data_IF_192689026513
#
_entry.id   IF_192689026513
#
_cell.length_a   1.000
_cell.length_b   1.000
_cell.length_c   1.000
_cell.angle_alpha   90.00
_cell.angle_beta   90.00
_cell.angle_gamma   90.00
#
_symmetry.space_group_name_H-M   'P 1'
#
loop_
_entity.id
_entity.type
_entity.pdbx_description
1 polymer ?
#
# COMPACT_ATOMS: atom_id res chain seq x y z
N UNK A 1 59.00 -0.03 40.13
CA UNK A 1 58.32 -1.57 38.95
C UNK A 1 58.44 -1.94 37.98
N UNK A 2 59.02 -1.65 36.88
CA UNK A 2 59.47 -0.98 34.83
C UNK A 2 58.96 -2.28 34.62
N UNK A 3 57.58 -2.01 33.97
CA UNK A 3 57.19 -3.15 32.74
C UNK A 3 57.42 -2.92 31.77
N UNK A 4 58.15 -4.07 31.04
CA UNK A 4 59.20 -3.88 29.94
C UNK A 4 57.42 -3.94 28.74
N UNK A 5 58.29 -3.35 27.58
CA UNK A 5 57.70 -3.51 26.39
C UNK A 5 58.09 -4.37 25.26
N UNK A 6 57.14 -5.56 24.68
CA UNK A 6 58.41 -6.55 23.81
C UNK A 6 58.35 -5.77 22.42
N UNK A 7 59.19 -6.37 21.29
CA UNK A 7 59.36 -4.99 20.06
C UNK A 7 58.81 -5.82 19.11
N UNK A 8 58.38 -5.05 18.20
CA UNK A 8 57.90 -5.25 17.04
C UNK A 8 58.33 -6.47 15.92
N UNK A 9 57.93 -7.24 15.31
CA UNK A 9 57.96 -8.17 14.21
C UNK A 9 57.87 -7.43 12.95
N UNK A 10 58.74 -7.31 12.30
CA UNK A 10 58.70 -7.00 10.62
C UNK A 10 58.48 -7.92 9.72
N UNK A 11 57.28 -7.76 9.22
CA UNK A 11 57.59 -9.15 8.01
C UNK A 11 57.64 -8.62 6.87
N UNK A 12 58.86 -8.89 6.44
CA UNK A 12 59.34 -9.10 4.81
C UNK A 12 57.91 -9.33 3.63
N UNK A 13 58.46 -8.44 2.77
CA UNK A 13 57.97 -8.23 1.77
C UNK A 13 58.31 -8.74 0.94
N UNK A 14 57.61 -9.94 0.00
CA UNK A 14 58.07 -10.78 -1.04
C UNK A 14 57.78 -10.35 -2.61
N UNK A 15 58.75 -9.70 -2.96
CA UNK A 15 58.58 -9.36 -4.46
C UNK A 15 58.64 -10.75 -5.23
N UNK A 16 57.33 -11.21 -5.90
CA UNK A 16 57.00 -12.24 -6.96
C UNK A 16 57.16 -11.60 -8.27
N UNK A 17 58.66 -11.11 -9.26
CA UNK A 17 58.38 -10.84 -10.58
C UNK A 17 58.24 -12.07 -11.53
N UNK A 18 56.99 -12.37 -12.17
CA UNK A 18 56.47 -13.39 -13.41
C UNK A 18 57.04 -12.38 -14.64
N UNK A 19 57.43 -13.11 -15.44
CA UNK A 19 57.50 -12.36 -17.01
C UNK A 19 56.40 -12.24 -17.69
N UNK A 20 55.85 -11.54 -18.98
CA UNK A 20 54.97 -11.63 -19.31
C UNK A 20 55.09 -12.42 -20.79
N UNK A 21 54.86 -13.11 -20.83
CA UNK A 21 54.67 -14.13 -22.08
C UNK A 21 54.21 -13.36 -23.18
N UNK A 22 54.00 -13.11 -24.17
CA UNK A 22 53.62 -12.08 -25.34
C UNK A 22 52.88 -13.11 -26.16
N UNK A 23 51.54 -13.29 -25.55
CA UNK A 23 51.08 -14.13 -26.66
C UNK A 23 50.42 -12.90 -27.71
N UNK A 24 50.65 -12.81 -28.94
CA UNK A 24 50.16 -12.64 -30.15
C UNK A 24 48.97 -13.16 -31.01
N UNK A 25 48.05 -12.58 -30.49
CA UNK A 25 46.75 -13.41 -31.43
C UNK A 25 46.44 -12.28 -32.50
N UNK A 26 46.36 -13.17 -33.54
CA UNK A 26 45.82 -12.74 -34.63
C UNK A 26 44.34 -12.72 -34.75
N UNK A 27 44.14 -10.88 -34.35
CA UNK A 27 42.80 -10.77 -34.62
C UNK A 27 42.23 -10.74 -36.48
N UNK A 28 41.51 -11.79 -37.00
CA UNK A 28 40.84 -11.48 -38.23
C UNK A 28 39.89 -10.60 -38.51
N UNK A 29 40.07 -9.59 -39.09
CA UNK A 29 39.30 -7.94 -39.37
C UNK A 29 38.41 -9.14 -39.73
N UNK A 30 36.86 -9.38 -39.78
CA UNK A 30 36.06 -10.02 -40.18
C UNK A 30 35.01 -8.99 -40.20
N UNK A 31 34.94 -8.27 -40.99
CA UNK A 31 34.35 -7.04 -41.30
C UNK A 31 32.55 -7.61 -41.52
N UNK A 32 31.99 -7.55 -40.32
CA UNK A 32 30.87 -7.85 -40.06
C UNK A 32 30.03 -7.04 -40.85
N UNK A 33 29.38 -7.22 -41.95
CA UNK A 33 28.16 -6.29 -42.73
C UNK A 33 26.83 -5.92 -42.06
N UNK A 34 26.76 -4.52 -41.96
CA UNK A 34 25.67 -4.33 -41.25
C UNK A 34 24.80 -4.34 -41.92
N UNK A 35 23.66 -5.29 -41.69
CA UNK A 35 22.63 -5.80 -42.18
C UNK A 35 21.49 -4.53 -42.14
N UNK A 36 21.50 -3.95 -42.60
CA UNK A 36 20.11 -2.54 -43.33
C UNK A 36 18.92 -2.86 -42.03
N UNK A 37 18.60 -2.24 -41.34
CA UNK A 37 17.19 -2.73 -40.80
C UNK A 37 16.08 -2.99 -41.91
N UNK A 38 14.88 -3.96 -41.54
CA UNK A 38 13.55 -3.70 -42.68
C UNK A 38 13.06 -2.75 -42.66
N UNK A 39 12.60 -2.86 -43.71
CA UNK A 39 11.73 -1.36 -43.96
C UNK A 39 10.42 -1.74 -42.67
N UNK A 40 9.85 -0.29 -42.32
CA UNK A 40 8.81 -0.10 -41.40
C UNK A 40 7.53 -0.54 -42.57
N UNK A 41 6.69 -1.40 -42.11
CA UNK A 41 5.48 -1.56 -42.71
C UNK A 41 4.78 -0.24 -42.85
N UNK A 42 4.18 -0.48 -44.56
CA UNK A 42 3.69 0.47 -45.09
C UNK A 42 2.29 1.29 -44.05
N UNK A 43 1.99 2.46 -43.80
CA UNK A 43 1.08 3.04 -43.11
C UNK A 43 -0.01 2.58 -43.51
N UNK A 44 -1.03 1.70 -42.28
CA UNK A 44 -2.30 1.01 -42.78
C UNK A 44 -2.97 2.52 -43.10
N UNK A 45 -4.00 2.54 -44.99
CA UNK A 45 -4.59 3.14 -44.50
C UNK A 45 -5.85 3.41 -43.67
N UNK A 46 -5.95 5.12 -43.26
CA UNK A 46 -6.53 5.34 -42.48
C UNK A 46 -8.10 5.35 -43.03
N UNK A 47 -8.80 3.79 -42.55
CA UNK A 47 -10.11 3.65 -43.11
C UNK A 47 -11.13 4.94 -42.21
N UNK A 48 -11.85 5.51 -43.53
CA UNK A 48 -12.91 6.35 -42.84
C UNK A 48 -13.87 6.52 -41.57
N UNK A 49 -13.79 7.32 -41.22
CA UNK A 49 -14.74 7.80 -39.81
C UNK A 49 -15.93 6.82 -39.77
N UNK A 50 -15.68 6.46 -38.81
CA UNK A 50 -16.98 5.12 -38.65
C UNK A 50 -18.15 5.71 -38.80
N UNK A 51 -18.97 4.56 -39.33
CA UNK A 51 -20.43 5.31 -39.53
C UNK A 51 -20.93 6.11 -38.37
N UNK A 52 -21.97 7.14 -37.88
CA UNK A 52 -22.59 7.62 -36.76
C UNK A 52 -22.91 6.07 -36.44
N UNK A 53 -22.83 5.82 -34.91
CA UNK A 53 -24.27 4.78 -33.96
C UNK A 53 -25.49 5.53 -34.59
N UNK A 54 -26.17 4.81 -34.95
CA UNK A 54 -27.62 4.70 -35.24
C UNK A 54 -27.95 4.88 -33.84
N UNK A 55 -28.75 6.22 -33.50
CA UNK A 55 -29.16 6.58 -32.09
C UNK A 55 -30.36 6.11 -32.07
N UNK A 56 -30.73 4.83 -31.28
CA UNK A 56 -32.10 4.29 -30.96
C UNK A 56 -32.93 5.64 -30.69
N UNK A 57 -34.24 5.49 -31.36
CA UNK A 57 -35.16 6.29 -30.40
C UNK A 57 -34.58 6.93 -29.12
N UNK A 58 -34.98 7.87 -28.84
CA UNK A 58 -34.89 8.07 -27.24
C UNK A 58 -36.23 7.59 -26.63
N UNK A 59 -36.50 6.99 -25.91
CA UNK A 59 -38.05 6.80 -25.11
C UNK A 59 -37.76 7.73 -24.21
N UNK A 60 -39.53 8.54 -23.95
CA UNK A 60 -39.69 9.61 -23.50
C UNK A 60 -39.82 9.08 -21.42
N UNK A 61 -38.76 9.69 -21.23
CA UNK A 61 -38.83 10.31 -19.64
C UNK A 61 -39.11 9.35 -18.35
N UNK A 62 -39.45 8.01 -18.72
CA UNK A 62 -39.43 7.09 -17.83
C UNK A 62 -38.46 6.65 -16.69
N UNK A 63 -38.61 7.44 -15.37
CA UNK A 63 -37.76 6.96 -14.41
C UNK A 63 -37.36 5.51 -14.53
N UNK A 64 -35.68 5.00 -14.30
CA UNK A 64 -35.48 3.61 -14.56
C UNK A 64 -36.95 3.03 -13.51
N UNK A 65 -36.95 1.94 -13.41
CA UNK A 65 -37.68 0.97 -12.75
C UNK A 65 -37.03 0.75 -11.30
N UNK A 66 -37.45 0.73 -9.98
CA UNK A 66 -36.89 0.81 -8.88
C UNK A 66 -36.26 -0.34 -8.92
N UNK A 67 -34.69 -0.60 -8.42
CA UNK A 67 -34.56 -1.38 -7.97
C UNK A 67 -35.21 -2.79 -7.41
N UNK A 68 -35.12 -3.93 -7.59
CA UNK A 68 -35.88 -5.10 -6.76
C UNK A 68 -35.55 -4.98 -5.36
N UNK A 69 -36.01 -4.69 -4.38
CA UNK A 69 -35.92 -4.73 -3.10
C UNK A 69 -35.20 -6.64 -2.60
N UNK A 70 -34.41 -6.25 -2.75
CA UNK A 70 -33.48 -8.10 -2.89
C UNK A 70 -32.17 -7.69 -2.87
N UNK A 71 -31.49 -7.67 -1.75
CA UNK A 71 -29.78 -7.74 -1.60
C UNK A 71 -29.29 -6.65 -1.11
N UNK A 72 -29.76 -5.86 0.17
CA UNK A 72 -29.04 -5.03 0.94
C UNK A 72 -28.09 -5.95 1.36
N UNK A 73 -26.27 -5.89 0.82
CA UNK A 73 -25.06 -6.97 0.83
C UNK A 73 -25.48 -7.30 2.40
N UNK A 74 -25.88 -6.86 3.50
CA UNK A 74 -26.00 -6.79 4.55
C UNK A 74 -27.09 -6.31 5.18
N UNK A 75 -28.15 -7.32 5.88
CA UNK A 75 -29.17 -7.79 6.54
C UNK A 75 -29.43 -6.36 7.34
N UNK A 76 -30.21 -5.32 6.94
CA UNK A 76 -30.29 -4.41 8.24
C UNK A 76 -31.30 -4.94 8.94
N UNK A 77 -31.24 -5.26 10.12
CA UNK A 77 -32.41 -5.47 11.04
C UNK A 77 -33.44 -3.99 11.38
N UNK A 78 -34.35 -4.12 11.27
CA UNK A 78 -35.11 -2.88 11.48
C UNK A 78 -35.11 -2.56 12.36
N UNK A 79 -34.29 -0.99 13.08
CA UNK A 79 -34.29 -0.68 14.58
C UNK A 79 -32.93 -1.03 15.56
N UNK A 80 -32.06 -1.82 14.36
CA UNK A 80 -30.68 -2.15 14.96
C UNK A 80 -29.51 -0.96 14.40
N UNK A 81 -28.06 -0.79 15.00
CA UNK A 81 -27.76 -0.37 14.31
C UNK A 81 -27.04 -0.36 13.71
N UNK A 82 -26.94 1.16 12.85
CA UNK A 82 -26.43 1.30 11.60
C UNK A 82 -25.60 1.66 10.95
N UNK A 83 -24.84 1.07 9.99
CA UNK A 83 -23.43 1.05 8.99
C UNK A 83 -23.29 2.73 8.97
N UNK A 84 -22.30 3.48 9.67
CA UNK A 84 -21.97 4.78 9.59
C UNK A 84 -20.64 5.29 8.74
N UNK A 85 -20.08 4.64 9.01
CA UNK A 85 -18.73 4.50 8.18
C UNK A 85 -17.26 2.76 7.88
N UNK A 86 -16.98 2.82 6.89
CA UNK A 86 -16.22 1.57 6.74
C UNK A 86 -14.91 1.78 6.61
N UNK A 87 -13.91 1.27 6.41
CA UNK A 87 -12.73 0.90 6.11
C UNK A 87 -11.50 -0.06 6.18
N UNK A 88 -10.65 -0.26 6.20
CA UNK A 88 -9.81 -0.83 6.12
C UNK A 88 -8.85 -1.03 7.57
N UNK A 89 -8.51 -2.07 8.29
CA UNK A 89 -7.22 -2.23 9.03
C UNK A 89 -6.50 -3.76 8.78
N UNK A 90 -5.80 -3.30 9.91
CA UNK A 90 -4.57 -5.00 9.76
C UNK A 90 -4.18 -5.35 11.22
N UNK A 91 -3.58 -6.62 11.28
CA UNK A 91 -3.51 -7.21 12.43
C UNK A 91 -2.00 -6.74 12.71
N UNK A 92 -1.59 -6.22 14.10
CA UNK A 92 -0.85 -5.35 14.52
C UNK A 92 0.26 -6.31 15.82
N UNK A 93 -0.83 -7.02 16.36
CA UNK A 93 -0.66 -8.22 17.72
C UNK A 93 -1.66 -8.97 17.50
N UNK A 94 -2.01 -10.30 18.51
CA UNK A 94 -2.65 -10.95 18.67
C UNK A 94 -3.94 -10.19 19.49
N UNK A 95 -4.88 -10.24 18.75
CA UNK A 95 -5.98 -9.58 18.93
C UNK A 95 -6.18 -8.00 19.23
N UNK A 96 -5.14 -7.41 18.32
CA UNK A 96 -5.38 -6.03 17.96
C UNK A 96 -5.17 -6.04 16.59
N UNK A 97 -6.08 -5.00 16.02
CA UNK A 97 -5.75 -4.47 14.70
C UNK A 97 -5.52 -2.74 14.64
N UNK A 98 -5.08 -2.23 13.90
CA UNK A 98 -4.71 -0.93 13.67
C UNK A 98 -5.13 -0.76 12.24
N UNK A 99 -6.22 0.61 12.25
CA UNK A 99 -6.82 1.60 11.90
C UNK A 99 -6.72 3.41 11.44
N UNK A 100 -7.49 3.45 11.28
CA UNK A 100 -7.49 5.01 10.56
C UNK A 100 -8.58 5.83 12.14
N UNK A 101 -8.13 7.24 12.79
CA UNK A 101 -8.98 7.39 13.46
C UNK A 101 -10.34 7.36 13.13
N UNK A 102 -10.34 8.23 12.08
CA UNK A 102 -11.49 9.04 11.42
C UNK A 102 -12.69 7.49 10.86
N UNK A 103 -11.67 6.08 10.71
CA UNK A 103 -12.84 5.08 10.48
C UNK A 103 -13.40 4.81 11.81
N UNK A 104 -12.52 4.98 13.07
CA UNK A 104 -13.38 4.49 14.31
C UNK A 104 -13.78 5.65 15.18
N UNK A 105 -14.13 6.81 14.57
CA UNK A 105 -14.74 7.68 15.55
C UNK A 105 -15.91 7.69 15.94
N UNK A 106 -16.42 7.72 16.91
CA UNK A 106 -17.66 7.79 16.62
C UNK A 106 -18.60 6.62 17.02
N UNK A 107 -18.17 5.50 16.84
CA UNK A 107 -18.84 4.12 16.60
C UNK A 107 -19.41 3.89 17.75
N UNK A 108 -20.78 3.56 18.17
CA UNK A 108 -21.02 2.77 19.38
C UNK A 108 -20.90 0.81 19.22
N UNK A 109 -20.27 0.61 18.06
CA UNK A 109 -19.75 -0.72 17.56
C UNK A 109 -18.77 -0.73 16.55
N UNK A 110 -17.94 -1.68 16.79
CA UNK A 110 -17.41 -1.46 15.51
C UNK A 110 -17.12 -3.33 15.22
N UNK A 111 -17.43 -3.72 13.82
CA UNK A 111 -17.47 -5.18 13.00
C UNK A 111 -16.08 -5.03 12.09
N UNK A 112 -16.04 -5.76 12.49
CA UNK A 112 -14.79 -6.57 11.46
C UNK A 112 -15.23 -7.67 10.89
N UNK A 113 -14.21 -7.86 9.34
CA UNK A 113 -14.70 -9.09 8.94
C UNK A 113 -13.21 -9.66 7.91
N UNK A 114 -13.01 -10.77 8.68
CA UNK A 114 -11.57 -11.29 8.62
C UNK A 114 -11.45 -11.87 6.82
N UNK A 115 -10.41 -12.06 5.89
CA UNK A 115 -9.91 -12.80 4.90
C UNK A 115 -10.76 -13.80 4.84
N UNK A 116 -11.17 -14.76 5.87
CA UNK A 116 -11.85 -16.19 6.27
C UNK A 116 -13.73 -15.88 6.01
N UNK A 117 -13.98 -14.57 6.24
CA UNK A 117 -15.29 -14.27 6.10
C UNK A 117 -16.03 -14.33 7.34
N UNK A 118 -14.72 -14.42 8.14
CA UNK A 118 -15.42 -14.36 9.58
C UNK A 118 -16.14 -13.19 10.21
N UNK A 119 -16.92 -12.73 10.91
CA UNK A 119 -17.43 -12.17 11.51
C UNK A 119 -17.02 -11.71 13.36
N UNK A 120 -16.10 -10.83 13.72
CA UNK A 120 -15.95 -10.00 15.12
C UNK A 120 -16.39 -8.81 15.68
N UNK A 121 -16.18 -8.65 16.59
CA UNK A 121 -16.76 -7.43 17.49
C UNK A 121 -15.25 -6.69 17.99
N UNK A 122 -15.13 -5.63 17.69
CA UNK A 122 -14.45 -4.76 18.30
C UNK A 122 -14.71 -3.75 18.79
N UNK A 123 -13.67 -3.14 20.08
CA UNK A 123 -13.59 -1.77 20.45
C UNK A 123 -12.65 -0.97 20.64
N UNK A 124 -12.74 0.52 20.31
CA UNK A 124 -11.76 1.04 20.17
C UNK A 124 -10.89 1.17 21.58
N UNK A 125 -9.70 0.73 21.52
CA UNK A 125 -8.66 0.34 22.66
C UNK A 125 -7.73 2.08 22.86
N UNK A 126 -7.39 2.59 21.74
CA UNK A 126 -7.29 4.22 21.83
C UNK A 126 -7.16 4.91 20.69
N UNK A 127 -7.40 6.24 20.61
CA UNK A 127 -6.91 7.15 19.71
C UNK A 127 -5.99 8.11 19.23
N UNK A 128 -5.58 8.62 18.22
CA UNK A 128 -4.91 9.67 17.74
C UNK A 128 -5.20 10.51 16.87
N UNK A 129 -6.09 11.41 17.47
CA UNK A 129 -6.89 12.10 16.19
C UNK A 129 -5.61 13.55 15.44
N UNK A 130 -4.86 13.47 16.23
CA UNK A 130 -3.50 13.86 15.15
C UNK A 130 -3.06 13.87 14.05
N UNK A 131 -2.62 11.99 14.46
CA UNK A 131 -2.03 11.21 13.49
C UNK A 131 -2.74 10.70 12.39
N UNK A 132 -4.28 10.72 12.85
CA UNK A 132 -4.98 9.81 12.16
C UNK A 132 -5.28 8.56 12.29
N UNK A 133 -4.63 7.59 14.07
CA UNK A 133 -4.54 5.98 14.08
C UNK A 133 -5.68 5.98 15.32
N UNK A 134 -5.99 4.40 14.83
CA UNK A 134 -6.67 4.45 16.08
C UNK A 134 -6.53 2.12 16.54
N UNK A 135 -6.05 1.89 17.32
CA UNK A 135 -6.07 0.57 18.06
C UNK A 135 -7.42 0.16 18.32
N UNK A 136 -7.95 -0.71 17.85
CA UNK A 136 -8.76 -1.71 18.17
C UNK A 136 -8.44 -3.61 19.07
N UNK A 137 -9.12 -3.63 19.84
CA UNK A 137 -9.26 -4.76 20.69
C UNK A 137 -10.55 -5.72 19.76
N UNK A 138 -10.12 -7.15 19.62
CA UNK A 138 -10.76 -7.78 18.98
C UNK A 138 -11.62 -8.65 19.47
N UNK A 139 -12.24 -9.49 19.42
CA UNK A 139 -13.03 -10.55 20.26
C UNK A 139 -12.62 -11.48 19.68
N UNK A 140 -11.66 -12.31 19.39
CA UNK A 140 -11.18 -13.46 18.27
C UNK A 140 -9.90 -13.19 17.89
N UNK A 141 -9.94 -14.28 16.89
CA UNK A 141 -8.82 -14.20 16.18
C UNK A 141 -8.71 -13.23 14.65
N UNK A 142 -8.26 -12.13 14.74
CA UNK A 142 -8.75 -11.51 12.98
C UNK A 142 -7.43 -11.91 12.22
N UNK A 143 -6.54 -12.54 12.53
CA UNK A 143 -5.77 -13.51 11.41
C UNK A 143 -4.33 -12.81 12.30
N UNK A 144 -3.06 -13.26 11.39
CA UNK A 144 -1.83 -13.32 11.58
C UNK A 144 -1.24 -12.03 11.61
N UNK A 145 -0.18 -11.81 12.41
CA UNK A 145 0.41 -10.30 12.80
C UNK A 145 1.21 -9.75 11.76
N UNK A 146 1.36 -8.72 11.06
CA UNK A 146 2.15 -8.07 10.20
C UNK A 146 3.53 -7.46 10.92
N UNK A 147 4.21 -7.80 10.15
CA UNK A 147 5.83 -6.65 10.62
C UNK A 147 5.93 -5.61 10.03
N UNK A 148 6.13 -4.98 10.37
CA UNK A 148 7.17 -3.26 10.41
C UNK A 148 8.33 -3.47 9.81
N UNK A 149 8.67 -2.39 8.71
CA UNK A 149 9.88 -1.73 8.37
C UNK A 149 10.42 -1.48 9.53
N UNK A 150 11.89 -2.09 10.05
CA UNK A 150 12.55 -1.67 10.66
C UNK A 150 13.98 -0.75 9.93
N UNK A 151 14.03 -0.89 8.83
CA UNK A 151 14.54 -0.22 8.08
C UNK A 151 15.40 -0.59 6.51
N UNK A 152 15.89 -0.37 5.83
CA UNK A 152 16.54 1.06 5.83
C UNK A 152 15.40 2.06 5.36
N UNK A 153 16.22 3.43 5.62
CA UNK A 153 14.89 4.32 5.37
C UNK A 153 14.40 4.57 4.06
N UNK A 154 13.07 5.08 4.09
CA UNK A 154 12.23 5.36 2.71
C UNK A 154 13.41 5.92 2.37
N UNK A 155 12.92 6.01 0.52
CA UNK A 155 13.17 6.80 -0.86
C UNK A 155 12.65 7.18 -1.19
N UNK A 156 12.33 8.35 -1.94
CA UNK A 156 11.69 8.34 -3.38
C UNK A 156 11.70 7.34 -4.35
N UNK A 157 10.97 6.94 -4.72
CA UNK A 157 10.44 6.13 -6.05
C UNK A 157 10.95 4.64 -5.45
N UNK A 158 10.82 4.97 -4.73
CA UNK A 158 10.60 3.15 -3.90
C UNK A 158 9.21 2.72 -4.01
N UNK A 159 9.13 1.27 -4.30
CA UNK A 159 7.77 0.76 -4.70
C UNK A 159 6.86 0.32 -3.95
N UNK A 160 5.51 0.53 -4.21
CA UNK A 160 4.47 0.37 -2.63
C UNK A 160 3.81 -0.63 -3.46
N UNK A 161 3.04 -1.44 -2.20
CA UNK A 161 1.59 -2.06 -1.97
C UNK A 161 0.77 -1.54 -1.53
N UNK A 162 -0.90 -1.65 -1.78
CA UNK A 162 -1.84 -1.11 -0.83
C UNK A 162 -2.01 -2.21 -0.49
N UNK A 163 -3.30 -2.65 -0.07
CA UNK A 163 -4.03 -3.40 0.16
C UNK A 163 -5.71 -2.85 1.39
N UNK A 164 -6.43 -2.97 -0.05
CA UNK A 164 -7.83 -2.85 1.35
C UNK A 164 -8.86 -2.99 0.86
N UNK A 165 -10.35 -2.60 1.31
CA UNK A 165 -11.59 -2.86 0.53
C UNK A 165 -12.37 -1.96 0.50
N UNK A 166 -11.79 -0.93 -0.46
CA UNK A 166 -12.91 0.47 -1.87
C UNK A 166 -13.81 0.14 -2.29
N UNK A 167 -14.70 1.02 -1.70
CA UNK A 167 -15.73 1.20 -2.22
C UNK A 167 -17.05 -0.34 -1.83
N UNK A 168 -16.16 -0.73 -0.40
CA UNK A 168 -17.19 -1.92 -0.09
C UNK A 168 -19.12 -1.54 -0.30
N UNK A 169 -19.49 -2.55 -0.66
CA UNK A 169 -20.67 -2.50 -1.30
C UNK A 169 -21.19 -1.44 -2.87
N UNK A 170 -20.27 -0.76 -3.20
CA UNK A 170 -20.45 -0.48 -4.90
C UNK A 170 -19.70 -1.66 -5.98
N UNK A 171 -18.04 -1.90 -5.31
CA UNK A 171 -17.66 -2.85 -6.14
C UNK A 171 -17.31 -4.00 -5.53
N UNK A 172 -16.73 -4.30 -5.16
CA UNK A 172 -16.64 -5.45 -4.86
C UNK A 172 -16.60 -5.63 -3.59
N UNK A 173 -17.26 -6.94 -3.27
CA UNK A 173 -16.89 -7.36 -1.34
C UNK A 173 -15.90 -7.80 -0.58
N UNK A 174 -14.99 -8.39 -2.00
CA UNK A 174 -13.21 -8.48 -1.63
C UNK A 174 -12.48 -7.28 -1.64
N UNK A 175 -10.58 -7.61 -1.15
CA UNK A 175 -9.97 -6.81 -0.89
C UNK A 175 -9.26 -6.28 -2.46
N UNK A 176 -9.25 -5.35 -2.55
CA UNK A 176 -8.31 -5.04 -3.70
C UNK A 176 -6.61 -4.33 -3.11
N UNK A 177 -5.94 -4.78 -4.21
CA UNK A 177 -4.61 -4.60 -3.74
C UNK A 177 -4.00 -3.45 -5.67
N UNK A 178 -3.49 -2.59 -4.78
CA UNK A 178 -2.57 -1.50 -5.80
C UNK A 178 -1.55 -1.24 -5.37
N UNK A 179 -0.62 -0.68 -6.41
CA UNK A 179 0.83 -0.86 -6.83
C UNK A 179 1.12 0.99 -7.75
N UNK A 180 2.32 1.57 -6.99
CA UNK A 180 2.76 2.56 -7.37
C UNK A 180 4.07 3.09 -6.18
N UNK A 181 4.29 3.88 -6.31
CA UNK A 181 5.57 4.58 -5.43
C UNK A 181 5.30 5.48 -4.80
N UNK A 182 6.52 5.40 -3.71
CA UNK A 182 6.58 6.86 -2.89
C UNK A 182 6.98 8.02 -3.30
N UNK A 183 5.84 9.14 -3.61
CA UNK A 183 6.64 10.29 -4.66
C UNK A 183 6.82 11.27 -3.27
N UNK A 184 6.78 11.40 -2.39
CA UNK A 184 7.58 12.21 -1.81
C UNK A 184 7.53 12.01 0.29
N UNK A 185 8.66 12.78 0.63
CA UNK A 185 8.90 11.71 1.95
C UNK A 185 8.39 13.14 2.99
N UNK A 186 7.22 14.06 2.60
CA UNK A 186 6.28 14.43 3.44
C UNK A 186 4.90 14.72 2.91
N UNK A 187 4.22 14.46 3.58
CA UNK A 187 2.25 14.68 3.47
C UNK A 187 2.19 15.66 2.60
N UNK A 188 0.40 16.36 2.65
CA UNK A 188 -0.03 17.79 2.88
C UNK A 188 0.64 18.69 3.40
N UNK A 189 0.68 19.74 2.94
CA UNK A 189 1.50 21.34 3.40
C UNK A 189 2.69 20.77 4.47
N UNK A 190 3.40 19.97 4.11
CA UNK A 190 4.77 19.53 4.69
C UNK A 190 4.78 18.68 5.69
N UNK A 191 3.59 17.98 5.71
CA UNK A 191 3.99 16.69 6.93
C UNK A 191 4.65 15.91 6.60
N UNK A 192 5.39 15.90 8.06
CA UNK A 192 6.84 15.16 8.00
C UNK A 192 6.16 13.74 8.70
N UNK A 193 4.80 13.65 8.92
CA UNK A 193 4.45 12.50 9.95
C UNK A 193 3.72 11.52 8.48
N UNK A 194 4.04 12.07 7.34
CA UNK A 194 3.26 11.30 6.36
C UNK A 194 4.34 11.31 5.01
N UNK A 195 3.97 10.30 4.27
CA UNK A 195 4.34 9.58 3.00
C UNK A 195 3.47 10.27 1.52
N UNK A 196 3.72 11.16 0.68
CA UNK A 196 2.61 11.24 -0.25
C UNK A 196 3.09 9.66 -1.46
N UNK A 197 2.08 9.21 -2.03
CA UNK A 197 2.31 7.93 -2.79
C UNK A 197 1.50 7.71 -4.03
N UNK A 198 1.79 7.65 -5.28
CA UNK A 198 1.08 7.75 -7.04
C UNK A 198 0.36 6.48 -6.27
N UNK A 199 0.30 4.93 -5.51
CA UNK A 199 -0.80 3.91 -5.48
C UNK A 199 -2.10 4.45 -5.55
N UNK A 200 -3.10 4.39 -6.71
CA UNK A 200 -4.68 4.43 -6.36
C UNK A 200 -5.22 4.15 -4.94
N UNK A 201 -5.85 5.06 -4.30
CA UNK A 201 -6.71 4.40 -3.20
C UNK A 201 -8.54 5.74 -3.10
N UNK A 202 -9.25 4.84 -2.95
CA UNK A 202 -10.33 5.16 -3.03
C UNK A 202 -10.60 4.97 -1.42
N UNK A 203 -12.02 6.03 -1.40
CA UNK A 203 -12.95 5.48 0.33
C UNK A 203 -13.08 4.19 0.82
N UNK A 204 -12.79 3.68 1.83
CA UNK A 204 -12.44 2.25 2.45
C UNK A 204 -11.13 1.80 2.11
N UNK A 205 -10.24 1.95 1.60
CA UNK A 205 -9.27 2.04 1.67
C UNK A 205 -8.30 2.72 3.17
N UNK A 206 -9.14 3.54 3.60
CA UNK A 206 -8.61 4.35 5.03
C UNK A 206 -8.10 3.32 6.14
N UNK A 207 -6.68 3.45 6.85
CA UNK A 207 -6.06 2.44 7.21
C UNK A 207 -5.67 0.78 7.50
N UNK A 208 -6.12 0.42 6.14
CA UNK A 208 -5.57 -0.22 5.50
C UNK A 208 -3.21 -0.09 5.66
N UNK A 209 -2.75 -1.38 5.53
CA UNK A 209 -1.35 -1.38 5.46
C UNK A 209 -0.77 -0.24 3.98
N UNK A 210 0.61 -0.16 3.96
CA UNK A 210 1.34 0.27 3.03
C UNK A 210 2.15 -0.68 2.90
N UNK A 211 2.65 -1.61 2.21
CA UNK A 211 3.74 -2.11 2.27
C UNK A 211 4.99 -2.26 1.48
N UNK A 212 6.34 -2.09 1.63
CA UNK A 212 7.13 -2.22 0.86
C UNK A 212 7.03 -3.57 -0.17
N UNK A 213 8.37 -3.57 -0.82
CA UNK A 213 8.42 -5.10 -1.83
C UNK A 213 8.76 -6.16 -1.23
N UNK A 214 9.56 -5.74 0.19
CA UNK A 214 9.63 -6.64 1.55
C UNK A 214 8.72 -7.42 1.93
N UNK A 215 7.21 -7.40 1.81
CA UNK A 215 6.22 -7.20 2.76
C UNK A 215 5.85 -6.83 3.88
N UNK A 216 6.53 -6.32 4.49
CA UNK A 216 6.55 -5.19 5.49
C UNK A 216 6.37 -3.90 5.34
N UNK A 217 5.26 -3.86 6.58
CA UNK A 217 4.12 -2.47 6.46
C UNK A 217 5.45 -1.28 6.81
N UNK A 218 5.31 -0.41 6.08
CA UNK A 218 5.90 0.69 6.28
C UNK A 218 5.13 2.20 5.92
N UNK A 219 3.73 2.00 6.01
CA UNK A 219 2.87 2.89 6.57
C UNK A 219 0.98 2.74 6.47
N UNK A 220 -0.06 3.90 6.82
CA UNK A 220 -1.10 3.41 6.99
C UNK A 220 -1.72 4.24 5.97
N UNK A 221 -2.52 3.82 4.94
CA UNK A 221 -3.17 4.40 4.06
C UNK A 221 -3.88 5.83 4.97
N UNK A 222 -4.42 6.77 4.30
CA UNK A 222 -5.03 7.78 4.35
C UNK A 222 -5.70 8.02 3.27
N UNK A 223 -6.97 7.49 3.49
CA UNK A 223 -7.99 8.35 1.92
C UNK A 223 -8.89 9.29 1.99
N UNK A 224 -9.04 9.75 3.26
CA UNK A 224 -9.61 11.45 2.93
C UNK A 224 -9.11 12.13 2.87
N UNK A 225 -8.51 12.05 1.79
CA UNK A 225 -7.85 13.80 1.38
C UNK A 225 -8.82 13.80 0.24
N UNK A 226 -9.79 15.42 0.71
CA UNK A 226 -10.40 16.41 0.20
C UNK A 226 -10.07 16.39 -1.25
N UNK A 227 -9.87 15.62 -1.80
CA UNK A 227 -9.85 15.96 -3.62
C UNK A 227 -10.92 16.73 -3.97
N UNK A 228 -12.38 16.76 -3.33
CA UNK A 228 -13.16 18.30 -3.37
C UNK A 228 -12.45 19.21 -2.99
N UNK A 229 -11.73 19.36 -1.50
CA UNK A 229 -11.35 20.58 -1.34
C UNK A 229 -9.91 21.00 -2.62
N UNK A 230 -8.96 20.12 -3.01
CA UNK A 230 -7.97 20.37 -3.68
C UNK A 230 -8.69 20.97 -4.97
N UNK A 231 -9.88 20.50 -5.49
CA UNK A 231 -10.35 20.80 -6.60
C UNK A 231 -11.02 21.83 -6.53
N UNK A 232 -11.47 22.66 -5.54
CA UNK A 232 -12.28 23.67 -5.10
C UNK A 232 -11.31 24.87 -4.93
N UNK A 233 -10.01 24.40 -4.66
CA UNK A 233 -8.94 25.37 -4.39
C UNK A 233 -8.03 25.66 -5.73
N UNK A 234 -7.77 24.42 -6.83
CA UNK A 234 -7.04 24.40 -7.86
C UNK A 234 -8.04 24.23 -9.11
N UNK A 235 -9.21 24.37 -8.82
CA UNK A 235 -9.98 23.80 -10.28
C UNK A 235 -9.57 22.55 -10.68
N UNK A 236 -8.88 21.67 -10.31
CA UNK A 236 -8.68 20.28 -10.77
C UNK A 236 -8.33 19.45 -9.74
N UNK A 237 -9.04 17.91 -10.04
CA UNK A 237 -9.02 17.02 -9.18
C UNK A 237 -7.58 16.59 -9.43
N UNK A 238 -6.21 16.23 -8.42
CA UNK A 238 -5.35 15.58 -8.76
C UNK A 238 -5.41 14.08 -8.74
N UNK A 239 -4.69 13.81 -9.82
CA UNK A 239 -4.80 12.41 -10.21
C UNK A 239 -3.28 11.86 -9.17
N UNK A 240 -3.60 10.40 -8.69
CA UNK A 240 -2.89 9.55 -8.02
C UNK A 240 -2.12 10.28 -7.02
N UNK A 241 -2.73 11.36 -6.38
CA UNK A 241 -1.96 11.97 -5.19
C UNK A 241 -2.33 11.84 -3.95
N UNK A 242 -1.97 10.83 -3.45
CA UNK A 242 -2.54 9.92 -1.92
C UNK A 242 -1.26 10.11 -0.97
N UNK A 243 -1.96 9.73 0.14
CA UNK A 243 -1.13 9.67 1.43
C UNK A 243 -1.15 8.54 2.19
N UNK A 244 -0.21 8.36 3.07
CA UNK A 244 -0.25 7.61 4.33
C UNK A 244 0.67 8.27 5.10
N UNK A 245 0.09 7.85 6.20
CA UNK A 245 1.09 7.95 7.93
C UNK A 245 1.88 7.04 8.11
N UNK A 246 3.35 7.70 8.27
CA UNK A 246 4.47 6.64 8.51
C UNK A 246 4.54 5.92 9.25
N UNK A 247 5.12 4.87 8.69
CA UNK A 247 5.17 3.24 9.89
C UNK A 247 5.79 3.57 11.10
N UNK A 248 6.89 4.29 11.27
CA UNK A 248 7.43 5.01 12.81
C UNK A 248 6.55 5.73 12.93
N UNK A 249 5.86 6.68 12.72
CA UNK A 249 4.56 7.12 13.62
C UNK A 249 3.36 6.14 14.34
N UNK A 250 3.07 4.78 13.34
CA UNK A 250 2.23 3.99 13.64
C UNK A 250 3.39 3.02 14.71
N UNK A 251 4.29 2.57 14.18
CA UNK A 251 5.16 2.23 16.06
C UNK A 251 4.97 2.75 17.02
N UNK A 252 5.13 4.16 16.93
CA UNK A 252 5.61 4.99 17.83
C UNK A 252 4.46 4.74 18.78
N UNK A 253 2.48 4.91 18.20
CA UNK A 253 1.66 4.95 19.00
C UNK A 253 1.12 3.88 19.40
N UNK A 254 1.41 2.45 19.01
CA UNK A 254 1.28 1.34 19.02
C UNK A 254 2.15 1.28 20.41
N UNK A 255 3.07 1.41 20.46
CA UNK A 255 4.28 1.61 21.64
C UNK A 255 3.44 2.13 23.12
N UNK A 256 3.52 3.90 22.42
CA UNK A 256 2.74 4.05 23.64
C UNK A 256 1.51 3.47 24.25
N UNK A 257 0.69 2.63 23.53
CA UNK A 257 -0.59 1.70 23.79
C UNK A 257 -0.43 0.68 24.41
N UNK A 258 1.28 0.54 24.11
CA UNK A 258 1.38 -1.03 25.11
C UNK A 258 1.27 -2.23 23.88
N UNK A 259 1.65 -1.79 22.69
CA UNK A 259 1.51 -3.05 21.86
C UNK A 259 2.85 -3.12 21.41
N UNK A 260 4.29 -4.08 21.28
CA UNK A 260 5.12 -3.92 20.30
C UNK A 260 5.32 -4.70 19.65
N UNK A 261 4.96 -3.84 18.31
CA UNK A 261 5.24 -4.62 17.07
C UNK A 261 6.57 -5.36 16.58
N UNK A 262 6.03 -6.46 15.62
CA UNK A 262 6.95 -6.98 15.06
C UNK A 262 8.12 -5.94 13.88
N UNK A 263 9.20 -5.87 14.53
CA UNK A 263 10.38 -4.58 13.32
C UNK A 263 11.22 -5.97 12.94
N UNK A 264 10.67 -5.85 11.06
CA UNK A 264 12.16 -6.28 10.29
C UNK A 264 12.54 -5.70 9.25
N UNK A 265 13.81 -5.90 9.41
CA UNK A 265 14.42 -4.87 8.20
C UNK A 265 14.21 -5.73 6.83
N UNK A 266 13.80 -4.40 5.60
CA UNK A 266 13.81 -4.80 4.50
C UNK A 266 15.00 -4.96 3.62
N UNK A 267 15.59 -6.07 4.18
CA UNK A 267 17.11 -6.56 2.76
C UNK A 267 16.85 -7.41 2.16
N UNK A 268 15.74 -8.05 2.18
CA UNK A 268 15.34 -9.10 1.17
C UNK A 268 15.39 -8.80 -0.57
N UNK A 269 15.46 -9.53 -1.43
CA UNK A 269 15.22 -9.20 -2.49
C UNK A 269 13.61 -8.87 -3.02
N UNK A 270 13.00 -7.94 -3.46
CA UNK A 270 11.88 -7.48 -3.88
C UNK A 270 10.95 -8.76 -4.32
N UNK A 271 10.04 -8.97 -3.78
CA UNK A 271 8.73 -9.74 -4.28
C UNK A 271 7.81 -8.96 -5.46
N UNK A 272 7.05 -9.68 -5.65
CA UNK A 272 6.21 -9.15 -6.84
C UNK A 272 4.94 -8.62 -6.06
N UNK A 273 4.18 -7.81 -6.36
CA UNK A 273 3.24 -7.39 -5.70
C UNK A 273 1.89 -8.70 -5.35
N UNK A 274 1.93 -9.55 -6.18
CA UNK A 274 1.41 -10.42 -5.99
C UNK A 274 1.47 -11.15 -4.13
N UNK A 275 3.15 -11.86 -4.56
CA UNK A 275 3.76 -12.53 -3.48
C UNK A 275 3.24 -11.68 -2.26
N UNK A 276 3.75 -9.77 -2.48
CA UNK A 276 3.12 -9.04 -0.95
C UNK A 276 1.38 -9.49 -0.82
N UNK A 277 0.70 -9.50 -1.54
CA UNK A 277 -0.87 -9.91 -1.73
C UNK A 277 -1.31 -10.84 -0.96
N UNK A 278 -0.50 -11.96 -0.92
CA UNK A 278 -0.40 -13.36 -0.07
C UNK A 278 -0.10 -13.35 1.46
N UNK A 279 0.69 -11.83 1.57
CA UNK A 279 1.31 -11.39 2.84
C UNK A 279 -0.31 -10.88 3.46
N UNK A 280 -0.25 -9.64 2.96
CA UNK A 280 -1.46 -8.55 3.47
C UNK A 280 -3.05 -9.70 3.64
N UNK A 281 -3.35 -10.54 2.79
CA UNK A 281 -4.55 -10.94 2.66
C UNK A 281 -4.93 -11.55 3.97
N UNK A 282 -4.29 -12.71 4.68
CA UNK A 282 -4.96 -13.03 5.53
C UNK A 282 -4.78 -12.11 6.97
N UNK A 283 -4.36 -11.16 6.48
CA UNK A 283 -4.27 -10.00 8.00
C UNK A 283 -4.57 -8.92 7.95
N UNK A 284 -5.01 -8.84 6.86
CA UNK A 284 -6.12 -7.42 6.55
C UNK A 284 -7.26 -7.69 6.78
N UNK A 285 -8.27 -6.90 6.97
CA UNK A 285 -9.81 -6.81 7.97
C UNK A 285 -10.69 -5.72 7.19
N UNK A 286 -11.78 -6.04 7.08
CA UNK A 286 -12.25 -5.03 6.69
C UNK A 286 -13.04 -4.21 7.92
N UNK A 287 -13.37 -3.22 7.97
CA UNK A 287 -13.88 -2.83 9.25
C UNK A 287 -15.72 -1.88 9.10
N UNK A 288 -16.48 -2.11 9.50
CA UNK A 288 -17.57 -1.51 9.61
C UNK A 288 -17.58 -0.94 10.94
N UNK A 289 -18.01 0.82 11.08
CA UNK A 289 -18.58 1.38 12.24
C UNK A 289 -20.17 1.54 12.22
N UNK A 290 -20.41 1.00 13.21
CA UNK A 290 -22.37 1.03 13.82
C UNK A 290 -22.40 2.42 14.25
N UNK A 291 -23.51 2.75 14.55
CA UNK A 291 -24.34 3.87 15.91
C UNK A 291 -25.81 3.54 15.82
#
# INVERSE_FOLDING_TARGET
MTATIPPRQARAMCNLSLPIACCLLLFGSGLAAAQKPPPLPAPVPQGGKPPPLAQAPAEPGGKPPPLPPGNTPFGAVPGGPRPVSSGTGFVVAPSRVLTNHHVANGCAEMRIRTSSGAELSATVAATDQQRDLALLTVRGDPGPVLSFRSGPEVRRGEGVVTYGFPLSGILSSGPTLTTGDVSALAGLRDNAAQFQISAPVQPGNSGGPLFDLAGNVMGVIVSKLNAQRIAQSTGDIPQNVNFAVKGAEAVDFLRRNGVQPRMVPSTIPPRSAAEVGEVAHPSTVFLRCLR
#
